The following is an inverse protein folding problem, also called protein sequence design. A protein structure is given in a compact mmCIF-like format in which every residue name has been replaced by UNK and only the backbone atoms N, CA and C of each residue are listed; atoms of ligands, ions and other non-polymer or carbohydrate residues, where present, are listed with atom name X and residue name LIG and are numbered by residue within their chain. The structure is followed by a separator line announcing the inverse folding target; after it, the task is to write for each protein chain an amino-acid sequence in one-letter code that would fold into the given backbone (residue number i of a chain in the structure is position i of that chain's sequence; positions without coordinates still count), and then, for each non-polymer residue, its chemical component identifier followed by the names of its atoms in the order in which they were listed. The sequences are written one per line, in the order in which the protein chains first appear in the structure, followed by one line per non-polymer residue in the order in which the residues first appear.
data_IF_113917870861
#
_entry.id   IF_113917870861
#
_cell.length_a   1.000
_cell.length_b   1.000
_cell.length_c   1.000
_cell.angle_alpha   90.00
_cell.angle_beta   90.00
_cell.angle_gamma   90.00
#
_symmetry.space_group_name_H-M   'P 1'
#
loop_
_entity.id
_entity.type
_entity.pdbx_description
1 polymer ?
#
# COMPACT_ATOMS: atom_id res chain seq x y z
N UNK A 1 -19.66 -4.78 6.60
CA UNK A 1 -18.20 -4.54 6.66
C UNK A 1 -17.67 -6.17 6.94
N UNK A 2 -16.98 -6.43 6.09
CA UNK A 2 -15.62 -7.70 6.36
C UNK A 2 -14.99 -6.86 7.35
N UNK A 3 -14.63 -7.98 8.97
CA UNK A 3 -14.00 -7.88 9.77
C UNK A 3 -12.61 -7.58 9.61
N UNK A 4 -12.24 -6.64 9.80
CA UNK A 4 -10.64 -6.45 10.32
C UNK A 4 -9.68 -7.74 10.17
N UNK A 5 -10.07 -8.76 11.30
CA UNK A 5 -9.45 -10.04 11.35
C UNK A 5 -9.64 -11.01 10.08
N UNK A 6 -10.90 -11.21 9.38
CA UNK A 6 -10.66 -12.02 8.25
C UNK A 6 -9.93 -10.96 6.89
N UNK A 7 -9.93 -10.15 6.26
CA UNK A 7 -8.78 -9.32 5.84
C UNK A 7 -7.56 -9.44 6.23
N UNK A 8 -6.97 -9.25 7.74
CA UNK A 8 -5.69 -9.75 7.65
C UNK A 8 -5.39 -11.47 7.60
N UNK A 9 -6.39 -12.28 7.81
CA UNK A 9 -5.96 -13.89 7.79
C UNK A 9 -6.15 -14.35 6.03
N UNK A 10 -6.78 -13.65 5.54
CA UNK A 10 -7.05 -13.81 3.70
C UNK A 10 -5.38 -13.01 3.27
N UNK A 11 -5.18 -11.83 3.74
CA UNK A 11 -3.50 -11.38 3.59
C UNK A 11 -2.47 -12.06 3.70
N UNK A 12 -2.42 -12.86 4.82
CA UNK A 12 -1.86 -13.62 5.21
C UNK A 12 -1.26 -14.85 4.35
N UNK A 13 -2.45 -15.52 4.01
CA UNK A 13 -2.77 -16.46 2.54
C UNK A 13 -1.91 -15.94 1.38
N UNK A 14 -2.12 -14.52 0.99
CA UNK A 14 -1.76 -14.11 -0.38
C UNK A 14 -0.55 -13.63 0.07
N UNK A 15 -0.19 -12.64 0.91
CA UNK A 15 1.04 -12.04 0.89
C UNK A 15 2.25 -13.17 1.08
N UNK A 16 3.53 -12.64 0.94
CA UNK A 16 5.14 -13.85 0.73
C UNK A 16 4.93 -14.06 2.10
N UNK A 17 5.65 -15.16 3.14
CA UNK A 17 5.68 -15.46 3.82
C UNK A 17 6.89 -14.82 4.53
N UNK A 18 8.08 -14.50 3.61
CA UNK A 18 8.84 -13.68 4.92
C UNK A 18 7.97 -12.28 4.83
N UNK A 19 7.29 -11.65 4.82
CA UNK A 19 6.50 -10.77 5.63
C UNK A 19 5.44 -11.35 6.45
N UNK A 20 5.56 -12.42 7.13
CA UNK A 20 4.24 -12.79 7.86
C UNK A 20 4.53 -12.34 9.87
N UNK A 21 5.94 -12.09 9.84
CA UNK A 21 5.90 -10.98 10.88
C UNK A 21 5.46 -9.37 11.08
N UNK A 22 5.10 -8.74 9.99
CA UNK A 22 4.92 -7.89 9.89
C UNK A 22 3.31 -7.57 9.78
N UNK A 23 3.00 -9.25 9.53
CA UNK A 23 1.59 -9.03 9.20
C UNK A 23 0.85 -9.43 10.57
N UNK A 24 1.66 -9.22 11.74
CA UNK A 24 1.44 -9.98 13.31
C UNK A 24 0.16 -9.19 13.87
N UNK A 25 -1.32 -9.63 14.14
CA UNK A 25 -2.21 -8.95 14.81
C UNK A 25 -1.52 -8.06 16.21
N UNK A 26 -0.33 -8.35 16.84
CA UNK A 26 0.35 -7.49 17.83
C UNK A 26 0.79 -5.74 17.31
N UNK A 27 1.02 -6.14 15.92
CA UNK A 27 1.99 -5.19 15.59
C UNK A 27 1.33 -3.74 14.65
N UNK A 28 -0.52 -3.06 15.49
CA UNK A 28 -0.97 -2.37 15.11
C UNK A 28 -1.62 -1.77 13.62
N UNK A 29 -1.61 -3.02 13.20
CA UNK A 29 -2.52 -3.06 11.90
C UNK A 29 -3.30 -2.27 11.61
N UNK A 30 -3.01 -1.28 10.81
CA UNK A 30 -3.97 -0.87 9.80
C UNK A 30 -5.02 -1.53 8.82
N UNK A 31 -6.32 -2.23 8.43
CA UNK A 31 -6.69 -2.17 7.34
C UNK A 31 -8.04 -1.90 6.88
N UNK A 32 -7.43 -1.51 5.30
CA UNK A 32 -9.43 -1.13 5.12
C UNK A 32 -9.30 -1.70 3.05
N UNK A 33 -10.82 -2.04 3.14
CA UNK A 33 -10.88 -2.89 1.49
C UNK A 33 -11.86 -2.03 1.10
N UNK A 34 -11.66 -1.91 -0.04
CA UNK A 34 -11.66 -1.19 -1.37
C UNK A 34 -12.72 -1.66 -2.56
N UNK A 35 -13.74 -1.03 -3.28
CA UNK A 35 -14.29 -2.09 -4.39
C UNK A 35 -13.75 -0.16 -5.46
N UNK A 36 -12.68 -0.30 -6.22
CA UNK A 36 -12.18 0.68 -7.24
C UNK A 36 -12.88 0.23 -8.47
N UNK A 37 -12.63 1.07 -9.40
CA UNK A 37 -12.46 1.07 -10.91
C UNK A 37 -11.45 0.56 -11.33
N UNK A 38 -11.30 -0.71 -12.38
CA UNK A 38 -10.15 -1.44 -12.70
C UNK A 38 -9.40 -0.04 -13.49
N UNK A 39 -9.68 0.62 -14.26
CA UNK A 39 -9.23 1.73 -15.30
C UNK A 39 -8.37 3.17 -14.30
N UNK A 40 -9.27 2.90 -13.41
CA UNK A 40 -8.63 4.42 -12.19
C UNK A 40 -7.32 3.83 -11.54
N UNK A 41 -7.72 1.97 -10.65
CA UNK A 41 -6.34 1.20 -10.27
C UNK A 41 -5.17 1.38 -11.77
N UNK A 42 -5.48 0.94 -12.30
CA UNK A 42 -4.38 0.89 -13.55
C UNK A 42 -3.60 2.21 -13.74
N UNK A 43 -4.32 2.74 -13.85
CA UNK A 43 -3.57 4.52 -13.94
C UNK A 43 -2.67 4.82 -12.92
N UNK A 44 -3.53 4.64 -11.51
CA UNK A 44 -2.64 5.04 -10.29
C UNK A 44 -1.17 4.38 -10.53
N UNK A 45 -1.55 3.01 -10.50
CA UNK A 45 -0.03 1.95 -10.19
C UNK A 45 0.98 2.34 -11.37
N UNK A 46 0.43 2.41 -12.79
CA UNK A 46 1.29 3.21 -13.61
C UNK A 46 1.80 4.75 -13.37
N UNK A 47 1.54 5.76 -12.65
CA UNK A 47 1.75 6.91 -11.80
C UNK A 47 3.04 6.30 -10.94
N UNK A 48 2.81 5.32 -9.99
CA UNK A 48 3.49 4.93 -8.81
C UNK A 48 5.07 4.24 -9.61
N UNK A 49 4.87 3.65 -10.62
CA UNK A 49 6.07 2.90 -11.41
C UNK A 49 6.89 4.13 -11.59
N UNK A 50 6.26 5.45 -12.13
CA UNK A 50 6.92 6.42 -12.75
C UNK A 50 7.84 6.86 -11.85
N UNK A 51 6.85 7.18 -10.26
CA UNK A 51 7.56 7.67 -9.13
C UNK A 51 8.35 6.77 -8.68
N UNK A 52 8.97 5.62 -8.84
CA UNK A 52 9.45 4.63 -8.31
C UNK A 52 10.72 5.10 -8.93
N UNK A 53 10.82 5.45 -10.47
CA UNK A 53 11.76 5.55 -11.11
C UNK A 53 12.54 6.82 -10.63
N UNK A 54 11.89 7.73 -10.48
CA UNK A 54 12.20 9.23 -10.26
C UNK A 54 12.96 8.93 -8.21
N UNK A 55 12.47 8.12 -7.34
CA UNK A 55 12.68 8.56 -6.07
C UNK A 55 13.90 6.86 -5.51
N UNK A 56 13.93 6.21 -6.21
CA UNK A 56 14.81 5.20 -5.95
C UNK A 56 13.79 4.15 -5.23
N UNK A 57 12.59 4.19 -5.03
CA UNK A 57 11.49 3.65 -4.31
C UNK A 57 11.21 2.15 -4.71
N UNK A 58 11.49 0.98 -3.66
CA UNK A 58 11.17 -0.03 -3.87
C UNK A 58 10.33 -0.80 -3.41
N UNK A 59 9.54 -1.23 -4.59
CA UNK A 59 7.74 -1.74 -4.87
C UNK A 59 8.12 -3.20 -5.80
N UNK A 60 7.63 -3.96 -4.69
CA UNK A 60 7.77 -5.21 -5.25
C UNK A 60 6.23 -5.48 -5.65
N UNK A 61 5.79 -6.76 -7.07
CA UNK A 61 4.80 -6.73 -7.35
C UNK A 61 3.87 -5.93 -8.22
N UNK A 62 4.64 -4.69 -8.69
CA UNK A 62 4.03 -3.70 -9.21
C UNK A 62 3.93 -3.59 -10.60
N UNK A 63 4.84 -3.72 -11.22
CA UNK A 63 4.72 -4.85 -12.59
C UNK A 63 4.02 -5.45 -13.26
N UNK A 64 4.22 -7.20 -11.99
CA UNK A 64 3.02 -7.82 -12.76
C UNK A 64 1.86 -7.41 -12.17
N UNK A 65 1.55 -7.01 -11.16
CA UNK A 65 -0.21 -5.90 -11.23
C UNK A 65 -0.19 -5.33 -12.04
N UNK A 66 0.33 -4.29 -13.10
CA UNK A 66 0.13 -4.22 -13.93
C UNK A 66 -0.39 -4.78 -15.48
N UNK A 67 0.21 -5.90 -15.39
CA UNK A 67 0.21 -6.50 -16.14
C UNK A 67 -1.05 -7.24 -16.35
N UNK A 68 -1.41 -7.28 -15.32
CA UNK A 68 -2.69 -8.18 -14.90
C UNK A 68 -3.56 -7.59 -14.77
N UNK A 69 -3.86 -6.14 -14.26
CA UNK A 69 -4.79 -4.98 -14.60
C UNK A 69 -5.10 -4.54 -15.91
N UNK A 70 -4.16 -4.54 -16.94
CA UNK A 70 -4.13 -4.16 -18.21
C UNK A 70 -4.96 -5.09 -18.93
N UNK A 71 -5.14 -6.70 -18.49
CA UNK A 71 -6.10 -8.30 -18.91
C UNK A 71 -6.78 -8.55 -18.14
N UNK A 72 -7.29 -7.33 -17.65
CA UNK A 72 -8.50 -7.81 -16.43
C UNK A 72 -9.63 -7.30 -17.26
N UNK A 73 -10.79 -7.70 -17.22
CA UNK A 73 -11.84 -7.56 -17.88
C UNK A 73 -13.56 -6.69 -17.09
N UNK A 74 -12.53 -6.95 -15.97
CA UNK A 74 -13.61 -6.40 -14.95
C UNK A 74 -13.83 -4.92 -14.52
N UNK A 75 -14.89 -4.05 -14.92
CA UNK A 75 -15.27 -2.80 -13.83
C UNK A 75 -14.57 -2.61 -12.98
N UNK A 76 -14.52 -3.20 -12.34
CA UNK A 76 -14.17 -2.93 -10.69
C UNK A 76 -13.28 -4.00 -10.02
N UNK A 77 -12.64 -3.80 -9.44
CA UNK A 77 -11.43 -4.73 -8.36
C UNK A 77 -11.44 -4.30 -7.07
N UNK A 78 -11.30 -5.16 -6.46
CA UNK A 78 -11.37 -5.26 -4.79
C UNK A 78 -10.23 -5.28 -4.50
N UNK A 79 -9.40 -3.92 -3.76
CA UNK A 79 -8.47 -3.98 -2.90
C UNK A 79 -8.44 -3.83 -1.54
N UNK A 80 -7.30 -4.08 -0.98
CA UNK A 80 -7.15 -4.58 0.63
C UNK A 80 -5.82 -3.54 1.06
N UNK A 81 -5.87 -2.38 1.39
CA UNK A 81 -4.71 -1.71 1.83
C UNK A 81 -4.56 -2.35 3.11
N UNK A 82 -3.27 -2.82 3.36
CA UNK A 82 -2.73 -3.04 4.87
C UNK A 82 -1.94 -2.56 5.30
N UNK A 83 -1.39 -1.28 6.58
CA UNK A 83 -0.08 -0.70 6.65
C UNK A 83 0.71 -1.28 7.92
N UNK A 84 1.46 -1.11 8.22
CA UNK A 84 2.03 -1.20 9.43
C UNK A 84 3.58 -0.20 9.63
N UNK A 85 4.05 -0.51 10.48
CA UNK A 85 5.27 0.74 11.00
C UNK A 85 6.35 1.20 9.79
N UNK A 86 6.57 -0.19 8.99
CA UNK A 86 8.07 -0.65 7.82
C UNK A 86 7.52 -1.00 6.84
N UNK A 87 5.81 -1.15 6.60
CA UNK A 87 5.89 -1.68 5.32
C UNK A 87 3.73 -1.59 5.13
N UNK A 88 3.83 -1.26 3.47
CA UNK A 88 2.23 -1.09 3.44
C UNK A 88 2.18 -2.28 2.55
N UNK A 89 1.26 -3.04 2.46
CA UNK A 89 0.47 -3.91 1.64
C UNK A 89 -0.39 -3.36 1.13
N UNK A 90 -0.30 -3.80 -0.57
CA UNK A 90 -2.06 -3.64 -1.32
C UNK A 90 -1.99 -4.82 -1.88
N UNK A 91 -3.23 -5.49 -1.57
CA UNK A 91 -3.76 -6.81 -2.53
C UNK A 91 -4.97 -6.65 -3.05
N UNK A 92 -4.65 -6.91 -4.56
CA UNK A 92 -5.65 -6.69 -5.42
C UNK A 92 -6.66 -8.31 -6.28
N UNK A 93 -7.68 -8.50 -6.15
CA UNK A 93 -8.99 -9.48 -6.30
C UNK A 93 -9.56 -8.80 -7.45
N UNK A 94 -10.33 -9.84 -7.82
CA UNK A 94 -11.66 -9.76 -8.31
C UNK A 94 -12.54 -9.77 -7.51
N UNK A 95 -14.20 -10.17 -7.60
CA UNK A 95 -15.07 -10.52 -7.01
C UNK A 95 -15.53 -11.15 -6.67
N UNK A 96 -14.60 -12.33 -6.66
CA UNK A 96 -15.01 -13.75 -6.45
C UNK A 96 -13.49 -14.08 -5.14
N UNK A 97 -12.73 -13.27 -5.05
CA UNK A 97 -11.49 -13.14 -4.19
C UNK A 97 -10.28 -14.11 -5.22
N UNK A 98 -10.06 -14.20 -6.39
CA UNK A 98 -8.92 -14.79 -6.93
C UNK A 98 -8.28 -13.73 -7.26
N UNK A 99 -6.99 -13.68 -6.93
CA UNK A 99 -5.62 -12.83 -6.60
C UNK A 99 -5.35 -12.50 -7.75
N UNK A 100 -5.53 -11.03 -8.18
CA UNK A 100 -4.94 -10.81 -9.33
C UNK A 100 -3.56 -10.06 -9.25
N UNK A 101 -2.79 -9.47 -7.75
CA UNK A 101 -1.56 -9.28 -7.23
C UNK A 101 -1.41 -8.45 -6.44
N UNK A 102 0.17 -8.68 -5.61
CA UNK A 102 0.62 -7.90 -4.17
C UNK A 102 0.90 -7.18 -4.54
N UNK A 103 1.02 -6.08 -4.00
CA UNK A 103 2.16 -4.92 -3.80
C UNK A 103 2.89 -4.47 -2.71
N UNK A 104 3.75 -4.35 -2.34
CA UNK A 104 4.61 -4.14 -1.23
C UNK A 104 5.60 -3.19 -1.21
N UNK A 105 5.44 -2.26 -0.64
CA UNK A 105 6.24 -1.48 -0.38
C UNK A 105 6.91 -1.10 1.15
N UNK A 106 8.00 -0.70 1.00
CA UNK A 106 9.06 -0.77 2.19
C UNK A 106 8.58 0.75 2.52
N UNK A 107 7.99 1.08 3.95
CA UNK A 107 8.13 2.34 4.58
C UNK A 107 9.48 3.08 4.68
N UNK A 108 9.80 4.31 4.12
CA UNK A 108 10.93 4.95 4.91
C UNK A 108 10.51 5.53 6.28
N UNK A 109 10.95 5.67 6.91
CA UNK A 109 10.88 6.83 8.06
C UNK A 109 11.13 7.98 7.34
N UNK A 110 10.73 9.41 7.29
CA UNK A 110 10.86 10.33 6.77
C UNK A 110 12.21 10.99 7.49
N UNK A 111 13.40 11.50 7.01
CA UNK A 111 14.09 12.03 7.84
C UNK A 111 13.79 13.50 8.45
N UNK A 112 13.84 14.41 9.50
CA UNK A 112 13.29 15.68 9.31
C UNK A 112 13.85 16.53 8.46
N UNK A 113 14.73 16.39 7.71
CA UNK A 113 15.08 17.19 6.24
C UNK A 113 14.07 16.97 5.27
N UNK A 114 13.68 15.65 5.01
CA UNK A 114 12.41 15.17 4.39
C UNK A 114 11.55 16.18 4.37
N UNK A 115 10.97 15.84 5.97
CA UNK A 115 9.79 16.73 6.25
C UNK A 115 9.69 17.91 6.25
N UNK A 116 11.02 18.99 6.52
CA UNK A 116 11.28 19.84 5.99
C UNK A 116 11.28 20.66 4.81
N UNK A 117 11.80 19.91 4.31
CA UNK A 117 11.56 20.16 2.76
C UNK A 117 10.01 19.90 2.38
N UNK A 118 9.22 18.81 2.20
CA UNK A 118 7.96 18.60 2.54
C UNK A 118 6.92 20.11 2.89
N UNK A 119 7.29 20.45 4.32
CA UNK A 119 6.56 21.86 4.53
C UNK A 119 6.70 22.69 3.98
N UNK A 120 8.49 23.11 3.24
CA UNK A 120 8.63 24.35 3.16
C UNK A 120 7.63 24.36 1.77
N UNK A 121 8.09 23.22 0.61
CA UNK A 121 6.51 22.78 -0.64
C UNK A 121 5.29 23.56 -0.75
N UNK A 122 5.09 23.14 0.59
CA UNK A 122 3.49 23.13 1.43
C UNK A 122 3.47 24.74 1.50
N UNK A 123 4.61 25.56 1.83
CA UNK A 123 3.86 26.71 2.28
C UNK A 123 3.85 26.61 4.02
N UNK A 124 4.14 25.68 5.21
CA UNK A 124 3.51 25.12 6.30
C UNK A 124 4.75 25.88 6.62
N UNK A 125 4.38 27.17 7.98
CA UNK A 125 5.45 27.80 8.43
C UNK A 125 5.50 27.13 10.01
N UNK A 126 4.35 26.58 10.59
CA UNK A 126 4.10 26.26 11.76
C UNK A 126 5.13 25.01 12.60
N UNK A 127 5.80 25.12 13.73
CA UNK A 127 6.66 24.31 14.33
C UNK A 127 6.12 23.26 14.13
N UNK A 128 6.74 22.10 14.34
CA UNK A 128 6.55 20.38 14.62
C UNK A 128 6.39 20.59 15.81
N UNK A 129 5.00 19.94 16.36
CA UNK A 129 4.56 19.77 17.73
C UNK A 129 5.49 18.72 18.09
N UNK A 130 6.06 18.87 19.71
CA UNK A 130 6.74 18.24 20.27
C UNK A 130 5.90 17.31 20.21
N UNK A 131 6.59 15.69 19.98
CA UNK A 131 6.35 14.52 19.92
C UNK A 131 6.61 14.09 21.23
N UNK A 132 6.49 14.26 22.37
CA UNK A 132 6.81 13.12 23.74
C UNK A 132 7.02 11.55 23.01
N UNK A 133 7.60 10.82 23.35
CA UNK A 133 8.15 9.39 23.15
C UNK A 133 7.86 8.86 24.10
N UNK A 134 6.35 8.67 23.56
CA UNK A 134 5.44 7.83 24.53
C UNK A 134 5.99 5.96 23.52
#
# INVERSE_FOLDING_TARGET
MINDNKLIDYAREKIPNEYSSSLNKNNNLQCASFINNTQDELRIMKVHKNNTKLTGLKVEGLDELIIALENFDEETVLVINIRTKLFSFKIYSDKNNALLGVVILKLKKKTDEDIRFGRDVLGITTPLPDIEND
#
